data_IF_355606974918
#
_entry.id   IF_355606974918
#
_cell.length_a   1.000
_cell.length_b   1.000
_cell.length_c   1.000
_cell.angle_alpha   90.00
_cell.angle_beta   90.00
_cell.angle_gamma   90.00
#
_symmetry.space_group_name_H-M   'P 1'
#
loop_
_entity.id
_entity.type
_entity.pdbx_description
1 polymer ?
#
# COMPACT_ATOMS: atom_id res chain seq x y z
N UNK A 1 17.24 12.45 -2.23
CA UNK A 1 15.90 11.46 -2.72
C UNK A 1 15.70 10.42 -2.35
N UNK A 2 14.63 10.44 -1.77
CA UNK A 2 14.45 8.68 -1.25
C UNK A 2 12.95 8.26 -2.02
N UNK A 3 13.07 7.13 -2.39
CA UNK A 3 12.25 6.16 -3.06
C UNK A 3 11.64 5.92 -1.86
N UNK A 4 9.70 6.30 -1.66
CA UNK A 4 8.93 6.06 -1.42
C UNK A 4 8.30 4.74 -1.87
N UNK A 5 7.77 3.55 -1.93
CA UNK A 5 6.89 2.52 -2.25
C UNK A 5 5.93 2.23 -1.37
N UNK A 6 4.84 1.65 -2.16
CA UNK A 6 3.50 0.84 -1.55
C UNK A 6 3.85 -0.55 -1.61
N UNK A 7 3.46 -1.19 -0.51
CA UNK A 7 3.57 -2.91 -0.75
C UNK A 7 2.50 -3.62 -1.45
N UNK A 8 1.46 -3.49 -0.71
CA UNK A 8 0.37 -4.60 -1.79
C UNK A 8 -0.13 -3.89 -3.33
N UNK A 9 0.08 -4.64 -3.90
CA UNK A 9 -0.72 -4.41 -5.61
C UNK A 9 0.89 -3.19 -6.42
N UNK A 10 1.74 -3.17 -5.13
CA UNK A 10 3.16 -2.71 -5.55
C UNK A 10 4.00 -3.08 -5.28
N UNK A 11 5.01 -3.67 -4.37
CA UNK A 11 5.89 -4.54 -4.73
C UNK A 11 5.44 -5.94 -4.87
N UNK A 12 4.29 -6.33 -3.85
CA UNK A 12 3.28 -8.00 -4.34
C UNK A 12 2.19 -7.71 -6.10
N UNK A 13 2.09 -8.68 -6.71
CA UNK A 13 1.01 -8.30 -7.67
C UNK A 13 -0.22 -8.36 -7.00
N UNK A 14 -0.50 -8.77 -5.75
CA UNK A 14 -2.12 -8.72 -5.54
C UNK A 14 -2.00 -8.36 -3.60
N UNK A 15 -2.79 -7.78 -3.02
CA UNK A 15 -3.01 -7.54 -1.94
C UNK A 15 -3.16 -8.78 -1.47
N UNK A 16 -2.31 -9.02 0.07
CA UNK A 16 -1.90 -9.63 0.88
C UNK A 16 -2.63 -9.85 2.47
N UNK A 17 -3.61 -9.17 2.53
CA UNK A 17 -3.84 -8.89 3.69
C UNK A 17 -4.84 -10.61 4.00
N UNK A 18 -5.86 -11.28 3.23
CA UNK A 18 -6.55 -11.87 3.34
C UNK A 18 -5.13 -13.27 3.73
N UNK A 19 -4.19 -13.29 3.21
CA UNK A 19 -3.01 -14.03 3.46
C UNK A 19 -2.26 -14.33 4.91
N UNK A 20 -2.08 -13.07 4.94
CA UNK A 20 -2.07 -12.60 6.37
C UNK A 20 -2.94 -13.38 7.25
N UNK A 21 -4.11 -12.65 7.17
CA UNK A 21 -5.05 -13.50 8.38
C UNK A 21 -4.80 -15.44 8.57
N UNK A 22 -4.88 -15.66 6.52
CA UNK A 22 -5.42 -17.45 7.08
C UNK A 22 -3.68 -17.92 7.17
N UNK A 23 -2.91 -16.95 7.18
CA UNK A 23 -1.65 -17.99 7.97
C UNK A 23 -1.63 -17.52 9.43
N UNK A 24 -2.20 -16.76 10.06
CA UNK A 24 -1.87 -16.70 11.38
C UNK A 24 -3.18 -17.41 11.84
N UNK A 25 -4.45 -17.83 10.99
CA UNK A 25 -5.24 -19.01 11.41
C UNK A 25 -4.94 -20.32 11.57
N UNK A 26 -3.74 -20.45 10.12
CA UNK A 26 -2.96 -21.92 10.10
C UNK A 26 -2.27 -22.10 11.35
N UNK A 27 -1.35 -21.12 11.82
CA UNK A 27 -1.18 -21.24 13.48
C UNK A 27 -1.49 -21.43 14.62
N UNK A 28 -3.29 -21.22 14.57
CA UNK A 28 -4.09 -21.02 15.63
C UNK A 28 -4.83 -22.41 15.53
N UNK A 29 -3.81 -23.72 15.79
CA UNK A 29 -4.35 -25.78 15.56
C UNK A 29 -5.64 -25.40 16.76
N UNK A 30 -5.80 -24.73 17.50
CA UNK A 30 -6.83 -25.34 18.64
C UNK A 30 -8.40 -24.50 17.67
N UNK A 31 -8.46 -23.22 17.58
CA UNK A 31 -9.25 -22.62 17.13
C UNK A 31 -9.85 -22.20 15.72
N UNK A 32 -9.25 -23.18 14.77
CA UNK A 32 -9.29 -22.71 13.13
C UNK A 32 -10.34 -22.35 12.90
N UNK A 33 -11.85 -23.51 13.21
CA UNK A 33 -12.62 -23.21 12.40
C UNK A 33 -13.48 -22.00 12.84
N UNK A 34 -13.69 -21.45 14.42
CA UNK A 34 -14.06 -20.72 15.25
C UNK A 34 -13.77 -19.20 14.34
N UNK A 35 -12.31 -18.93 14.23
CA UNK A 35 -11.20 -17.88 13.81
C UNK A 35 -12.07 -17.68 12.30
N UNK A 36 -12.26 -18.90 11.60
CA UNK A 36 -12.09 -19.05 10.16
C UNK A 36 -13.69 -17.86 9.95
N UNK A 37 -14.34 -18.44 10.65
CA UNK A 37 -16.32 -17.72 10.90
C UNK A 37 -15.83 -16.62 11.09
N UNK A 38 -15.44 -16.13 11.82
CA UNK A 38 -14.97 -14.95 12.59
C UNK A 38 -14.26 -14.00 11.93
N UNK A 39 -13.52 -14.51 10.75
CA UNK A 39 -12.46 -13.80 9.91
C UNK A 39 -13.82 -13.61 8.76
N UNK A 40 -14.95 -14.44 8.17
CA UNK A 40 -15.74 -14.66 7.56
C UNK A 40 -16.82 -13.77 7.49
N UNK A 41 -17.15 -13.60 8.96
CA UNK A 41 -18.26 -12.36 9.15
C UNK A 41 -17.97 -11.19 9.04
N UNK A 42 -16.20 -10.98 9.50
CA UNK A 42 -15.54 -9.65 9.63
C UNK A 42 -15.31 -9.25 8.37
N UNK A 43 -15.12 -9.67 7.31
CA UNK A 43 -15.11 -9.43 5.79
C UNK A 43 -16.37 -9.30 5.22
N UNK A 44 -17.49 -9.86 5.29
CA UNK A 44 -19.04 -9.44 5.05
C UNK A 44 -19.57 -8.63 5.66
N UNK A 45 -19.41 -7.76 7.08
CA UNK A 45 -19.51 -7.19 7.62
C UNK A 45 -19.22 -5.95 6.90
N UNK A 46 -17.76 -5.78 6.85
CA UNK A 46 -17.07 -5.03 6.20
C UNK A 46 -17.68 -4.21 4.50
N UNK A 47 -17.63 -5.71 3.53
CA UNK A 47 -18.31 -5.52 2.84
C UNK A 47 -19.53 -4.72 2.42
N UNK A 48 -20.62 -5.06 3.72
CA UNK A 48 -22.10 -4.28 3.57
C UNK A 48 -21.93 -2.90 4.04
N UNK A 49 -21.37 -2.53 5.08
CA UNK A 49 -20.46 -1.47 5.25
C UNK A 49 -19.95 -0.55 4.34
N UNK A 50 -19.37 -1.02 3.85
CA UNK A 50 -18.56 -0.24 2.77
C UNK A 50 -19.50 -0.44 1.41
N UNK A 51 -20.27 -0.90 0.97
CA UNK A 51 -21.35 -1.21 -0.06
C UNK A 51 -22.61 0.16 0.47
N UNK A 52 -23.17 0.03 1.20
CA UNK A 52 -23.72 0.38 1.97
C UNK A 52 -23.69 2.13 2.12
N UNK A 53 -22.35 2.55 2.59
CA UNK A 53 -21.73 4.13 2.65
C UNK A 53 -21.51 4.33 1.24
N UNK A 54 -21.02 3.57 0.15
CA UNK A 54 -20.75 4.29 -1.32
C UNK A 54 -21.85 4.25 -1.82
N UNK A 55 -22.93 3.83 -1.67
CA UNK A 55 -24.67 3.47 -2.09
C UNK A 55 -25.35 5.40 -1.75
N UNK A 56 -24.84 5.53 -0.61
CA UNK A 56 -25.27 6.55 0.31
C UNK A 56 -24.54 8.14 0.11
N UNK A 57 -23.44 8.09 -0.25
CA UNK A 57 -22.23 9.10 0.06
C UNK A 57 -23.00 9.90 -1.21
N UNK A 58 -22.89 11.25 -0.98
CA UNK A 58 -23.22 12.54 -1.56
C UNK A 58 -22.22 13.64 -1.40
N UNK A 59 -21.28 13.74 -2.63
CA UNK A 59 -21.18 13.79 -4.36
C UNK A 59 -20.80 11.91 -4.34
N UNK A 60 -22.24 12.05 -5.65
CA UNK A 60 -21.53 10.49 -6.00
C UNK A 60 -20.26 10.41 -6.85
N UNK A 61 -19.59 9.36 -7.10
CA UNK A 61 -17.98 9.26 -7.83
C UNK A 61 -18.01 10.22 -8.98
N UNK A 62 -19.00 10.19 -9.99
CA UNK A 62 -18.87 11.25 -11.01
C UNK A 62 -19.03 12.70 -10.84
N UNK A 63 -19.58 13.17 -9.63
CA UNK A 63 -19.57 14.38 -9.31
C UNK A 63 -18.34 14.77 -8.36
N UNK A 64 -17.48 14.23 -7.68
CA UNK A 64 -16.14 14.19 -7.43
C UNK A 64 -15.45 14.70 -8.51
N UNK A 65 -14.54 16.31 -9.00
CA UNK A 65 -14.20 16.06 -10.06
C UNK A 65 -12.65 16.71 -9.68
N UNK A 66 -12.80 16.72 -8.20
CA UNK A 66 -11.71 17.62 -7.69
C UNK A 66 -10.48 16.95 -7.18
N UNK A 67 -9.48 16.77 -6.59
CA UNK A 67 -8.71 16.27 -5.55
C UNK A 67 -9.36 16.27 -4.22
N UNK A 68 -9.66 17.83 -3.74
CA UNK A 68 -9.94 17.94 -2.89
C UNK A 68 -11.07 17.09 -2.34
N UNK A 69 -12.41 17.15 -3.44
CA UNK A 69 -13.46 16.22 -3.05
C UNK A 69 -13.35 14.66 -2.70
N UNK A 70 -12.17 14.76 -3.92
CA UNK A 70 -12.08 12.96 -3.30
C UNK A 70 -11.38 12.47 -2.00
N UNK A 71 -10.45 13.24 -1.77
CA UNK A 71 -9.85 13.31 -0.28
C UNK A 71 -11.22 13.94 0.75
N UNK A 72 -11.78 14.31 0.71
CA UNK A 72 -13.05 13.94 1.33
C UNK A 72 -13.86 12.81 1.55
N UNK A 73 -14.07 12.28 0.40
CA UNK A 73 -14.84 10.71 0.17
C UNK A 73 -13.48 10.24 0.84
N UNK A 74 -13.01 9.81 0.57
CA UNK A 74 -11.68 8.58 1.20
C UNK A 74 -11.67 8.83 2.35
N UNK A 75 -11.51 10.35 2.75
CA UNK A 75 -11.50 10.64 5.03
C UNK A 75 -12.30 9.86 5.31
N UNK A 76 -13.60 10.48 5.01
CA UNK A 76 -14.86 9.62 5.51
C UNK A 76 -15.22 8.18 5.32
N UNK A 77 -13.97 7.35 4.52
CA UNK A 77 -14.14 6.03 4.42
C UNK A 77 -13.44 5.34 6.37
N UNK A 78 -13.28 6.53 7.35
CA UNK A 78 -12.35 6.15 8.02
C UNK A 78 -12.91 5.26 9.27
N UNK A 79 -14.36 5.64 9.58
CA UNK A 79 -15.08 4.82 10.49
C UNK A 79 -15.12 3.31 9.69
N UNK A 80 -15.28 3.44 8.75
CA UNK A 80 -15.65 1.54 8.15
C UNK A 80 -14.14 1.15 8.02
N UNK A 81 -13.36 1.46 7.63
CA UNK A 81 -11.91 0.68 7.79
C UNK A 81 -12.21 0.32 9.65
N UNK A 82 -11.68 1.51 10.54
CA UNK A 82 -11.69 1.32 11.79
C UNK A 82 -12.32 0.14 12.12
N UNK A 83 -13.89 -0.04 12.05
CA UNK A 83 -14.44 -0.82 12.64
C UNK A 83 -14.28 -2.24 12.22
N UNK A 84 -13.85 -2.52 10.92
CA UNK A 84 -13.12 -3.58 10.49
C UNK A 84 -12.17 -4.01 11.27
N UNK A 85 -10.91 -3.10 10.96
CA UNK A 85 -10.00 -3.59 12.21
C UNK A 85 -10.34 -4.01 13.51
N UNK A 86 -11.17 -3.27 13.96
CA UNK A 86 -11.63 -3.13 15.24
C UNK A 86 -11.81 -4.81 15.40
N UNK A 87 -12.89 -5.54 14.48
CA UNK A 87 -13.51 -6.70 14.41
C UNK A 87 -12.48 -7.84 14.47
N UNK A 88 -11.58 -7.41 13.39
CA UNK A 88 -10.30 -8.36 13.36
C UNK A 88 -9.36 -8.54 14.73
N UNK A 89 -9.47 -7.51 15.19
CA UNK A 89 -8.32 -7.36 16.76
C UNK A 89 -9.24 -7.46 17.86
N UNK A 90 -10.73 -8.11 17.78
CA UNK A 90 -11.97 -8.59 18.87
C UNK A 90 -11.58 -10.07 18.52
N UNK A 91 -11.50 -10.62 17.34
CA UNK A 91 -11.45 -12.14 16.63
C UNK A 91 -10.74 -12.67 17.28
N UNK A 92 -9.44 -12.57 18.24
CA UNK A 92 -8.23 -12.83 18.53
C UNK A 92 -7.29 -13.72 16.98
N UNK A 93 -7.66 -13.18 16.25
CA UNK A 93 -7.01 -14.12 15.03
C UNK A 93 -5.45 -13.86 15.62
N UNK A 94 -4.27 -12.69 15.83
CA UNK A 94 -3.35 -12.50 16.48
C UNK A 94 -3.02 -13.16 17.50
N UNK A 95 -3.85 -12.90 18.32
CA UNK A 95 -3.56 -13.57 19.92
C UNK A 95 -2.32 -14.22 19.89
N UNK A 96 -1.08 -13.96 20.62
CA UNK A 96 -0.17 -14.88 21.17
C UNK A 96 1.06 -15.38 19.83
N UNK A 97 0.71 -14.58 18.89
CA UNK A 97 1.62 -14.65 17.88
C UNK A 97 2.78 -13.22 17.65
N UNK A 98 4.20 -14.00 17.69
CA UNK A 98 5.29 -12.69 18.28
C UNK A 98 5.90 -12.42 16.55
N UNK A 99 6.93 -11.08 16.48
CA UNK A 99 6.96 -10.49 15.51
C UNK A 99 8.27 -11.72 14.65
N UNK A 100 8.67 -12.73 15.06
CA UNK A 100 9.20 -13.74 14.91
C UNK A 100 8.03 -14.73 13.78
N UNK A 101 6.82 -15.42 14.19
CA UNK A 101 5.46 -15.80 13.64
C UNK A 101 5.27 -15.19 12.61
N UNK A 102 5.45 -13.39 12.74
CA UNK A 102 4.75 -12.82 11.51
C UNK A 102 5.77 -12.69 10.29
N UNK A 103 6.77 -12.29 10.47
CA UNK A 103 7.91 -12.69 9.96
C UNK A 103 7.98 -13.93 8.80
N UNK A 104 8.05 -14.96 9.54
CA UNK A 104 7.87 -16.53 9.28
C UNK A 104 6.59 -17.06 7.73
N UNK A 105 5.05 -15.66 8.53
CA UNK A 105 4.44 -16.19 7.60
C UNK A 105 4.35 -15.45 6.47
N UNK A 106 5.21 -14.32 6.62
CA UNK A 106 5.66 -13.65 5.27
C UNK A 106 6.77 -14.34 4.07
N UNK A 107 7.66 -14.93 4.73
CA UNK A 107 8.35 -16.23 4.41
C UNK A 107 7.55 -17.21 3.25
N UNK A 108 6.75 -18.03 4.03
CA UNK A 108 5.46 -19.10 3.65
C UNK A 108 5.19 -18.47 2.87
N UNK A 109 4.55 -17.22 2.34
CA UNK A 109 3.43 -17.24 1.53
C UNK A 109 4.67 -16.63 0.52
N UNK A 110 5.46 -16.34 0.13
CA UNK A 110 6.70 -16.36 -0.87
C UNK A 110 6.62 -17.60 -1.47
N UNK A 111 7.59 -18.72 -0.67
CA UNK A 111 8.31 -19.99 -0.34
C UNK A 111 7.05 -21.15 -0.86
N UNK A 112 5.65 -20.87 -0.60
CA UNK A 112 4.56 -22.18 -1.09
C UNK A 112 4.09 -20.90 -2.08
N UNK A 113 4.45 -20.40 -3.13
CA UNK A 113 3.62 -19.94 -4.24
C UNK A 113 2.58 -19.02 -4.57
N UNK A 114 1.84 -18.63 -2.88
CA UNK A 114 0.64 -18.14 -2.13
C UNK A 114 0.98 -16.50 -2.98
N UNK A 115 1.98 -16.02 -2.41
CA UNK A 115 2.14 -14.76 -3.19
C UNK A 115 3.34 -13.94 -4.05
N UNK A 116 2.86 -13.44 -4.94
CA UNK A 116 4.02 -13.50 -5.90
C UNK A 116 4.91 -11.68 -6.13
N UNK A 117 5.97 -11.85 -5.55
CA UNK A 117 6.66 -10.24 -5.45
C UNK A 117 6.47 -10.07 -7.68
N UNK A 118 6.12 -9.17 -7.91
CA UNK A 118 6.18 -8.23 -8.89
C UNK A 118 7.67 -8.50 -9.38
N UNK A 119 8.17 -8.41 -10.78
CA UNK A 119 9.29 -8.42 -11.38
C UNK A 119 10.24 -7.70 -11.01
N UNK A 120 11.41 -7.27 -11.39
CA UNK A 120 12.33 -5.95 -11.43
C UNK A 120 12.35 -5.30 -9.81
N UNK A 121 11.71 -5.59 -9.20
CA UNK A 121 11.86 -5.06 -7.77
C UNK A 121 13.60 -5.03 -6.78
N UNK A 122 13.81 -6.43 -7.11
CA UNK A 122 15.19 -6.69 -7.03
C UNK A 122 16.03 -5.73 -7.57
N UNK A 123 15.86 -5.23 -8.58
CA UNK A 123 17.23 -4.60 -9.19
C UNK A 123 16.74 -2.96 -9.54
N UNK A 124 15.34 -3.06 -8.85
CA UNK A 124 14.73 -1.33 -8.68
C UNK A 124 15.56 -0.96 -7.23
N UNK A 125 15.52 -1.42 -6.48
CA UNK A 125 15.64 -1.73 -4.85
C UNK A 125 17.72 -1.56 -4.71
N UNK A 126 17.99 -2.70 -5.01
CA UNK A 126 19.50 -2.90 -5.33
C UNK A 126 20.20 -1.75 -6.12
N UNK A 127 19.63 -1.05 -7.03
CA UNK A 127 20.28 0.62 -7.87
C UNK A 127 19.80 1.12 -6.85
N UNK A 128 18.90 1.83 -5.93
CA UNK A 128 18.58 2.65 -5.00
C UNK A 128 19.26 2.46 -4.12
N UNK A 129 20.14 1.71 -3.60
CA UNK A 129 20.83 1.61 -2.38
C UNK A 129 22.17 1.50 -3.06
N UNK A 130 22.41 1.19 -3.91
CA UNK A 130 23.97 1.85 -4.53
C UNK A 130 23.91 2.61 -4.93
N UNK A 131 23.22 3.62 -5.18
CA UNK A 131 23.28 5.14 -5.04
C UNK A 131 23.06 5.72 -4.00
N UNK A 132 23.09 5.02 -3.13
CA UNK A 132 22.99 5.89 -1.27
C UNK A 132 21.43 6.75 -1.30
N UNK A 133 20.16 5.91 -2.42
CA UNK A 133 19.03 6.74 -2.14
C UNK A 133 18.00 5.80 -1.06
N UNK A 134 17.44 6.55 -0.38
CA UNK A 134 16.78 5.74 1.02
C UNK A 134 15.56 5.50 0.27
N UNK A 135 15.48 3.81 0.58
CA UNK A 135 14.04 2.99 0.16
C UNK A 135 13.61 2.93 1.74
N UNK A 136 11.54 3.54 1.43
CA UNK A 136 11.13 3.17 2.20
C UNK A 136 9.94 2.61 1.77
N UNK A 137 9.01 1.50 2.47
CA UNK A 137 8.16 0.86 2.59
C UNK A 137 6.92 1.42 3.11
N UNK A 138 5.75 2.04 2.48
CA UNK A 138 4.62 2.53 3.23
C UNK A 138 3.22 2.12 3.04
N UNK A 139 3.18 1.22 4.00
CA UNK A 139 1.92 0.38 3.87
C UNK A 139 0.89 0.42 4.79
N UNK A 140 -0.26 0.49 4.48
CA UNK A 140 -1.55 -0.24 5.48
C UNK A 140 -1.82 -1.41 5.67
N UNK A 141 -0.63 -2.48 5.37
CA UNK A 141 -0.65 -4.00 5.78
C UNK A 141 -0.61 -4.20 7.37
N UNK A 142 -1.31 -5.16 8.35
CA UNK A 142 -1.63 -5.03 9.15
C UNK A 142 -0.35 -5.47 10.08
N UNK A 143 0.96 -5.70 9.62
CA UNK A 143 2.17 -6.58 10.37
C UNK A 143 3.12 -5.92 9.01
N UNK A 144 4.29 -5.00 9.71
CA UNK A 144 5.48 -4.56 9.66
C UNK A 144 6.21 -5.79 9.49
N UNK A 145 6.36 -6.75 10.11
CA UNK A 145 7.12 -8.38 10.48
C UNK A 145 7.09 -9.14 8.85
N UNK A 146 5.90 -9.17 8.77
CA UNK A 146 4.82 -10.16 7.53
C UNK A 146 5.66 -9.53 6.61
N UNK A 147 5.58 -8.02 6.44
CA UNK A 147 6.27 -7.46 5.00
C UNK A 147 7.99 -7.99 4.99
N UNK A 148 8.39 -7.48 6.31
CA UNK A 148 10.12 -7.97 6.07
C UNK A 148 10.30 -9.20 6.02
N UNK A 149 8.85 -10.07 6.10
CA UNK A 149 9.16 -11.50 6.13
C UNK A 149 9.27 -11.63 4.27
N UNK A 150 8.16 -11.31 3.50
CA UNK A 150 7.89 -11.51 2.09
C UNK A 150 9.40 -10.61 1.47
N UNK A 151 9.46 -9.21 2.02
CA UNK A 151 10.93 -8.56 1.19
C UNK A 151 12.15 -9.05 1.61
N UNK A 152 12.91 -10.33 2.48
CA UNK A 152 13.51 -11.26 2.66
C UNK A 152 13.51 -12.08 1.54
N UNK A 153 12.45 -12.47 0.82
CA UNK A 153 12.53 -13.58 -0.09
C UNK A 153 12.50 -12.64 -1.75
N UNK A 154 13.36 -11.65 -1.47
CA UNK A 154 13.64 -10.43 -2.93
C UNK A 154 14.31 -10.62 -3.47
N UNK A 155 14.40 -11.67 -4.36
CA UNK A 155 15.77 -12.02 -5.52
C UNK A 155 16.46 -11.04 -5.71
N UNK A 156 18.19 -11.28 -5.93
CA UNK A 156 19.01 -9.71 -6.35
C UNK A 156 18.47 -8.61 -5.68
N UNK A 157 17.61 -8.04 -4.67
CA UNK A 157 17.52 -6.75 -4.03
C UNK A 157 18.29 -6.92 -2.70
N UNK A 158 18.31 -5.74 -2.40
CA UNK A 158 19.25 -4.94 -1.04
C UNK A 158 18.72 -5.93 -0.01
N UNK A 159 19.46 -5.67 1.53
CA UNK A 159 18.31 -7.03 2.64
C UNK A 159 17.96 -6.04 3.27
N UNK A 160 16.68 -6.93 3.91
CA UNK A 160 15.75 -6.40 4.25
C UNK A 160 16.27 -5.46 5.51
N UNK A 161 17.26 -5.42 6.26
CA UNK A 161 17.86 -4.26 6.92
C UNK A 161 17.89 -2.58 6.19
N UNK A 162 18.34 -2.91 5.27
CA UNK A 162 18.58 -1.67 4.13
C UNK A 162 17.00 -0.80 3.69
N UNK A 163 15.83 -1.56 3.91
CA UNK A 163 14.61 -1.32 3.66
C UNK A 163 14.29 -0.67 5.06
N UNK A 164 13.91 0.72 5.18
CA UNK A 164 12.60 0.78 6.21
C UNK A 164 10.97 0.04 5.80
N UNK A 165 10.56 0.35 6.91
CA UNK A 165 8.73 -0.38 6.78
C UNK A 165 8.50 0.39 7.71
N UNK A 166 7.44 1.11 7.25
CA UNK A 166 6.11 1.99 7.69
C UNK A 166 5.04 1.03 7.76
N UNK A 167 4.29 0.37 8.64
CA UNK A 167 3.38 0.02 8.43
C UNK A 167 2.70 -0.16 9.93
N UNK A 168 1.57 -0.67 10.07
CA UNK A 168 0.89 -1.32 11.23
C UNK A 168 1.81 -2.26 11.61
N UNK A 169 1.18 -2.84 13.06
CA UNK A 169 1.70 -3.69 13.74
C UNK A 169 0.79 -4.07 14.18
N UNK A 170 0.52 -5.34 15.05
CA UNK A 170 0.25 -6.35 16.30
C UNK A 170 0.91 -6.07 17.68
N UNK A 171 0.09 -5.37 18.65
CA UNK A 171 0.20 -5.07 20.07
C UNK A 171 1.06 -7.01 20.44
N UNK A 172 0.96 -7.66 21.96
CA UNK A 172 1.49 -8.13 22.20
C UNK A 172 -0.30 -9.27 22.67
N UNK A 173 -1.43 -8.21 22.59
CA UNK A 173 -2.50 -9.22 22.45
C UNK A 173 -3.03 -9.38 21.48
N UNK A 174 -2.19 -9.22 20.00
CA UNK A 174 -2.77 -9.42 18.99
C UNK A 174 -3.37 -8.13 17.99
N UNK A 175 -3.79 -7.12 18.62
CA UNK A 175 -4.25 -5.80 18.06
C UNK A 175 -3.71 -4.98 17.10
N UNK A 176 -4.35 -5.00 16.13
CA UNK A 176 -4.09 -3.85 15.20
C UNK A 176 -3.68 -2.80 15.61
N UNK A 177 -1.97 -2.02 15.76
CA UNK A 177 -1.74 -1.01 16.18
C UNK A 177 -0.59 -0.06 14.92
N UNK A 178 -1.03 1.61 14.77
CA UNK A 178 -0.05 1.89 14.01
C UNK A 178 1.37 2.05 13.89
N UNK A 179 2.20 2.60 13.43
CA UNK A 179 3.73 2.66 13.38
C UNK A 179 4.36 2.42 14.37
N UNK A 180 5.15 1.58 14.92
CA UNK A 180 5.82 2.17 16.50
C UNK A 180 5.13 1.50 17.54
N UNK A 181 3.88 1.23 17.72
CA UNK A 181 3.19 0.71 18.59
C UNK A 181 2.13 2.05 18.97
N UNK A 182 2.07 2.81 17.93
CA UNK A 182 0.79 3.78 18.32
C UNK A 182 -0.54 3.63 17.91
N UNK A 183 -1.82 3.45 19.22
CA UNK A 183 -3.15 2.50 18.99
C UNK A 183 -4.20 3.78 18.09
N UNK A 184 -3.62 4.91 18.09
CA UNK A 184 -4.23 6.18 17.47
C UNK A 184 -4.10 6.14 16.08
N UNK A 185 -2.74 5.52 15.75
CA UNK A 185 -2.04 6.19 14.52
C UNK A 185 -1.98 4.91 13.39
N UNK A 186 -3.18 4.07 13.39
CA UNK A 186 -3.31 3.11 12.80
C UNK A 186 -3.17 3.72 11.14
N UNK A 187 -2.58 2.88 10.28
CA UNK A 187 -2.81 3.37 8.83
C UNK A 187 -3.92 2.65 8.16
N UNK A 188 -4.56 3.88 7.63
CA UNK A 188 -6.12 2.89 6.99
C UNK A 188 -6.73 3.55 5.86
N UNK A 189 -6.17 4.61 5.58
CA UNK A 189 -6.71 5.95 4.58
C UNK A 189 -5.78 6.38 3.94
N UNK A 190 -5.65 6.78 2.76
CA UNK A 190 -4.67 7.82 2.13
C UNK A 190 -4.02 8.87 2.53
N UNK A 191 -5.12 9.48 3.58
CA UNK A 191 -4.43 10.52 4.63
C UNK A 191 -3.82 9.75 5.87
N UNK A 192 -4.05 8.29 6.17
CA UNK A 192 -2.74 8.31 7.31
C UNK A 192 -1.39 8.09 6.56
N UNK A 193 -1.39 6.97 4.92
CA UNK A 193 -0.34 7.83 4.37
C UNK A 193 0.21 8.43 4.42
N UNK A 194 0.08 9.34 4.09
CA UNK A 194 0.43 11.05 3.88
C UNK A 194 0.82 11.31 4.92
N UNK A 195 -0.30 11.49 6.34
CA UNK A 195 0.47 12.24 7.52
C UNK A 195 1.96 10.94 7.94
N UNK A 196 1.75 9.75 7.76
CA UNK A 196 3.02 9.21 8.01
C UNK A 196 3.86 9.65 6.90
N UNK A 197 4.21 9.86 6.09
CA UNK A 197 4.68 10.47 4.56
C UNK A 197 5.90 11.69 5.41
N UNK A 198 5.10 12.74 5.82
CA UNK A 198 5.41 13.83 5.85
C UNK A 198 5.99 13.88 7.51
N UNK A 199 5.53 13.08 8.20
CA UNK A 199 6.29 12.13 9.49
C UNK A 199 7.69 12.18 9.87
N UNK A 200 7.54 11.00 8.64
CA UNK A 200 9.05 10.44 8.78
C UNK A 200 9.83 10.72 7.67
N UNK A 201 9.30 11.57 6.88
CA UNK A 201 10.49 12.32 5.31
C UNK A 201 10.69 13.42 5.53
N UNK A 202 12.13 13.77 5.87
CA UNK A 202 11.97 15.41 6.27
C UNK A 202 11.47 16.11 5.06
N UNK A 203 11.62 17.48 5.52
CA UNK A 203 10.71 18.46 4.62
C UNK A 203 12.33 18.82 3.50
N UNK A 204 12.08 19.02 2.41
CA UNK A 204 12.66 19.84 1.61
C UNK A 204 13.27 17.88 1.05
N UNK A 205 13.36 17.18 1.32
CA UNK A 205 13.73 15.85 0.79
C UNK A 205 13.09 15.80 -0.70
N UNK A 206 13.78 15.35 -1.78
CA UNK A 206 13.09 15.16 -2.78
C UNK A 206 12.71 13.44 -3.06
N UNK A 207 11.20 13.51 -2.67
CA UNK A 207 10.56 12.01 -2.71
C UNK A 207 10.17 11.51 -4.36
N UNK A 208 10.22 10.33 -4.09
CA UNK A 208 9.69 10.22 -5.88
C UNK A 208 8.78 8.81 -4.56
N UNK A 209 7.24 8.80 -4.88
CA UNK A 209 6.10 7.72 -4.73
C UNK A 209 5.40 6.94 -5.66
N UNK A 210 5.62 5.69 -5.42
CA UNK A 210 5.39 4.78 -6.09
C UNK A 210 4.06 3.96 -5.07
N UNK A 211 2.88 3.71 -5.89
CA UNK A 211 2.07 2.99 -5.51
C UNK A 211 0.60 2.91 -6.49
N UNK A 212 0.11 1.87 -5.91
CA UNK A 212 -1.13 1.34 -7.35
C UNK A 212 -3.01 1.51 -6.88
N UNK A 213 -3.04 2.04 -5.55
CA UNK A 213 -4.28 2.13 -5.38
C UNK A 213 -5.02 3.81 -4.76
N UNK A 214 -5.75 4.13 -4.16
CA UNK A 214 -6.81 4.97 -4.00
C UNK A 214 -6.08 5.43 -2.61
N UNK A 215 -5.59 4.51 -1.65
CA UNK A 215 -4.96 4.66 -0.45
C UNK A 215 -3.63 5.30 -1.19
N UNK A 216 -3.10 5.55 -1.75
CA UNK A 216 -1.46 6.29 -2.32
C UNK A 216 -1.85 8.07 -2.91
N UNK A 217 -3.35 7.71 -3.03
CA UNK A 217 -3.55 9.10 -4.02
C UNK A 217 -3.15 10.62 -3.08
N UNK A 218 -3.12 10.59 -1.55
CA UNK A 218 -2.37 11.32 -1.29
C UNK A 218 -0.79 11.49 -1.11
N UNK A 219 -0.20 10.98 -0.96
CA UNK A 219 0.72 10.64 -1.20
C UNK A 219 1.17 11.07 -2.77
N UNK A 220 0.95 10.51 -3.54
CA UNK A 220 1.02 11.02 -5.34
C UNK A 220 1.14 12.14 -5.70
N UNK A 221 -0.36 13.04 -4.20
CA UNK A 221 -0.67 14.19 -4.85
C UNK A 221 0.63 15.38 -4.24
N UNK A 222 1.23 14.65 -3.02
CA UNK A 222 2.08 15.60 -2.41
C UNK A 222 3.38 15.69 -2.80
N UNK A 223 3.87 14.72 -3.49
CA UNK A 223 5.03 14.18 -3.84
C UNK A 223 5.72 15.12 -5.16
N UNK A 224 6.82 15.75 -5.44
CA UNK A 224 7.49 16.36 -6.17
C UNK A 224 7.01 15.27 -7.92
N UNK A 225 7.26 13.65 -7.28
CA UNK A 225 6.85 12.72 -8.69
C UNK A 225 6.46 11.95 -7.79
N UNK A 226 5.47 12.07 -8.10
CA UNK A 226 3.88 10.76 -7.77
C UNK A 226 4.41 9.30 -9.23
N UNK A 227 4.23 8.12 -9.18
CA UNK A 227 4.29 7.35 -9.63
C UNK A 227 3.41 6.14 -9.61
N UNK A 228 2.17 6.05 -10.46
CA UNK A 228 0.89 5.00 -10.16
C UNK A 228 1.26 3.58 -11.27
N UNK A 229 1.46 2.92 -10.50
CA UNK A 229 1.70 1.79 -11.05
C UNK A 229 0.25 1.02 -11.12
N UNK A 230 -0.12 0.50 -12.54
CA UNK A 230 -0.68 0.52 -12.71
C UNK A 230 -1.37 -0.97 -13.99
N UNK A 231 -1.45 -2.52 -13.59
CA UNK A 231 -1.47 -3.61 -14.37
C UNK A 231 -2.62 -3.74 -14.74
N UNK A 232 -3.23 -4.03 -16.00
CA UNK A 232 -4.62 -4.30 -16.21
C UNK A 232 -4.87 -5.56 -15.65
N UNK A 233 -4.87 -6.23 -14.72
CA UNK A 233 -5.82 -7.46 -13.94
C UNK A 233 -7.24 -7.02 -13.43
N UNK A 234 -7.89 -7.52 -14.06
CA UNK A 234 -8.86 -7.78 -13.61
C UNK A 234 -10.33 -6.94 -14.01
N UNK A 235 -10.50 -6.45 -15.41
CA UNK A 235 -11.50 -5.70 -16.00
C UNK A 235 -11.41 -5.23 -17.32
N UNK A 236 -12.03 -5.05 -18.17
CA UNK A 236 -12.24 -4.26 -19.13
C UNK A 236 -12.54 -2.70 -19.13
N UNK A 237 -11.06 -2.35 -18.59
CA UNK A 237 -10.84 -0.57 -18.06
C UNK A 237 -9.84 -0.09 -17.34
N UNK A 238 -9.30 0.95 -17.40
CA UNK A 238 -8.05 1.49 -16.52
C UNK A 238 -8.09 0.76 -15.29
N UNK A 239 -6.66 0.71 -14.43
CA UNK A 239 -7.02 0.63 -12.82
C UNK A 239 -7.85 1.82 -12.28
N UNK A 240 -8.69 1.28 -11.58
CA UNK A 240 -9.40 2.58 -10.77
C UNK A 240 -8.49 3.49 -10.07
N UNK A 241 -7.32 3.45 -9.74
CA UNK A 241 -6.60 4.56 -9.44
C UNK A 241 -6.18 5.31 -10.60
N UNK A 242 -5.93 5.13 -11.84
CA UNK A 242 -6.03 6.09 -13.15
C UNK A 242 -7.13 6.62 -13.54
N UNK A 243 -8.04 5.82 -13.14
CA UNK A 243 -9.41 6.40 -13.50
C UNK A 243 -10.18 7.63 -12.60
N UNK A 244 -9.44 7.89 -11.43
CA UNK A 244 -9.73 8.41 -10.54
C UNK A 244 -9.05 9.68 -10.39
N UNK A 245 -7.59 9.36 -10.72
CA UNK A 245 -6.48 10.73 -11.14
C UNK A 245 -7.37 11.42 -12.45
N UNK A 246 -7.74 10.90 -13.46
CA UNK A 246 -7.63 11.53 -14.46
C UNK A 246 -9.66 12.30 -14.37
N UNK A 247 -10.40 11.49 -13.52
CA UNK A 247 -11.87 12.34 -13.39
C UNK A 247 -10.94 13.54 -11.98
N UNK A 248 -9.85 13.09 -11.32
CA UNK A 248 -9.95 14.59 -10.83
C UNK A 248 -9.39 15.99 -11.56
N UNK A 249 -8.71 15.65 -12.25
CA UNK A 249 -8.10 16.79 -13.49
C UNK A 249 -6.78 16.50 -12.85
N UNK A 250 -6.33 15.46 -12.77
CA UNK A 250 -4.37 14.87 -12.79
C UNK A 250 -4.00 14.72 -14.09
N UNK A 251 -2.75 15.33 -14.33
CA UNK A 251 -2.36 14.92 -15.99
C UNK A 251 -1.36 13.59 -15.61
N UNK A 252 -1.86 12.73 -16.51
CA UNK A 252 -1.45 11.39 -16.22
C UNK A 252 -0.27 11.05 -17.91
N UNK A 253 1.22 11.08 -17.47
CA UNK A 253 1.89 10.58 -18.25
C UNK A 253 2.73 9.62 -18.22
N UNK A 254 3.11 8.94 -19.27
CA UNK A 254 3.42 7.87 -19.19
C UNK A 254 5.11 7.60 -18.86
N UNK A 255 5.41 7.28 -17.85
CA UNK A 255 6.79 7.09 -17.67
C UNK A 255 8.26 7.08 -18.53
N UNK A 256 7.87 6.63 -19.95
CA UNK A 256 8.52 6.66 -20.34
C UNK A 256 8.73 8.19 -21.64
N UNK A 257 8.14 8.96 -20.78
CA UNK A 257 7.94 10.11 -21.50
C UNK A 257 8.26 11.18 -20.33
N UNK A 258 8.94 10.80 -19.27
CA UNK A 258 9.75 11.58 -18.15
C UNK A 258 10.12 12.34 -18.20
N UNK A 259 11.21 12.56 -19.15
CA UNK A 259 12.05 13.94 -19.45
C UNK A 259 11.84 14.38 -20.58
N UNK A 260 11.01 14.57 -21.17
CA UNK A 260 10.15 15.69 -21.95
C UNK A 260 8.77 16.21 -20.68
N UNK A 261 8.16 15.64 -20.61
CA UNK A 261 7.33 15.76 -19.01
C UNK A 261 7.92 17.02 -18.14
N UNK A 262 9.44 16.49 -17.43
CA UNK A 262 10.10 17.24 -16.65
C UNK A 262 10.31 18.95 -17.42
N UNK A 263 10.73 18.57 -18.56
CA UNK A 263 10.84 19.69 -19.41
C UNK A 263 10.47 20.77 -19.44
N UNK A 264 8.71 20.27 -20.35
CA UNK A 264 8.09 21.08 -20.66
C UNK A 264 6.79 22.09 -19.66
N UNK A 265 6.97 21.65 -17.94
CA UNK A 265 6.48 22.27 -16.90
C UNK A 265 5.17 22.05 -17.11
N UNK A 266 4.54 21.19 -16.84
CA UNK A 266 2.89 21.44 -16.81
C UNK A 266 2.59 22.62 -15.92
N UNK A 267 1.45 23.26 -16.08
CA UNK A 267 0.31 24.16 -15.18
C UNK A 267 -0.21 23.01 -13.94
N UNK A 268 -0.62 21.81 -14.42
CA UNK A 268 -1.22 20.86 -13.70
C UNK A 268 -0.66 19.42 -12.77
N UNK A 269 -1.09 19.36 -11.97
CA UNK A 269 -0.71 18.09 -11.15
C UNK A 269 -0.09 16.51 -12.62
N UNK A 270 0.81 16.32 -12.39
CA UNK A 270 1.28 15.06 -13.13
C UNK A 270 1.81 14.15 -12.11
N UNK A 271 1.13 13.24 -12.60
CA UNK A 271 1.46 11.76 -12.19
C UNK A 271 1.99 10.39 -12.90
N UNK A 272 2.71 10.30 -13.09
CA UNK A 272 3.77 9.10 -13.72
C UNK A 272 2.77 8.24 -13.79
N UNK A 273 3.08 7.41 -14.65
CA UNK A 273 1.73 5.83 -14.67
C UNK A 273 2.94 4.48 -15.57
N UNK A 274 3.08 3.79 -14.77
CA UNK A 274 4.32 2.27 -15.30
C UNK A 274 2.71 1.34 -15.74
N UNK A 275 2.75 0.13 -16.70
CA UNK A 275 1.81 -0.97 -16.37
C UNK A 275 3.08 -2.02 -15.59
N UNK A 276 3.78 -1.62 -15.64
CA UNK A 276 4.99 -3.10 -15.27
C UNK A 276 6.42 -1.85 -14.59
N UNK A 277 7.02 -2.55 -13.91
CA UNK A 277 8.28 -2.02 -12.89
C UNK A 277 9.51 -1.54 -14.01
N UNK A 278 9.50 -2.96 -14.90
CA UNK A 278 10.76 -2.82 -15.91
C UNK A 278 11.00 -1.40 -16.47
N UNK A 279 9.45 -1.21 -17.08
CA UNK A 279 9.18 0.37 -17.60
C UNK A 279 9.90 1.23 -16.43
N UNK A 280 10.09 1.37 -14.97
CA UNK A 280 10.45 2.33 -14.04
C UNK A 280 11.92 2.61 -14.65
N UNK A 281 12.60 1.22 -14.64
CA UNK A 281 14.06 0.88 -14.24
C UNK A 281 14.41 1.40 -16.35
N UNK A 282 13.65 1.42 -17.33
CA UNK A 282 13.95 1.90 -18.88
C UNK A 282 13.95 2.96 -18.85
N UNK A 283 13.31 3.94 -17.88
CA UNK A 283 12.31 5.22 -18.43
C UNK A 283 13.50 6.16 -17.34
N UNK A 284 14.35 6.17 -16.61
CA UNK A 284 14.76 6.61 -15.59
C UNK A 284 13.98 7.47 -14.57
N UNK A 285 12.75 7.07 -14.64
CA UNK A 285 11.50 8.07 -14.26
C UNK A 285 11.88 7.96 -12.67
N UNK A 286 12.72 6.79 -12.04
CA UNK A 286 12.80 7.15 -10.66
C UNK A 286 14.16 8.14 -9.99
N UNK A 287 14.99 8.21 -11.17
CA UNK A 287 16.47 8.39 -11.06
C UNK A 287 16.58 10.42 -11.70
N UNK A 288 15.71 10.85 -12.51
CA UNK A 288 16.44 12.29 -12.70
C UNK A 288 15.92 12.97 -11.76
#
# INVERSE_FOLDING_TARGET
>A
MHLVLDFDGTITQLDTTAELVLAAIRRQRRHQPDLLAAWTDAVQAYMQEYHAFKANYTPTRDQRTTPAQEDVYLASLRPIEEASLTRISHSGIFRDLEDTDLFEMGVEVISEDIVAIRSGWGAVLGEAIRRGIPVTILSVNWSRAFIRGVLSCLKGGPSVEDVTVIANDLSEEGEIIGPGGDSECRLMTSQDKLEALRREIPVGEKVVYVGDSVTDLGCLMEVSRGVALASEEGGDGPPLLLNTLRRIGVELVPVGEVERAVRERSEKKVVFWAKEVEELLESGALWI
#
